data_IF_181865726127
#
_entry.id   IF_181865726127
#
_cell.length_a   1.000
_cell.length_b   1.000
_cell.length_c   1.000
_cell.angle_alpha   90.00
_cell.angle_beta   90.00
_cell.angle_gamma   90.00
#
_symmetry.space_group_name_H-M   'P 1'
#
loop_
_entity.id
_entity.type
_entity.pdbx_description
1 polymer ?
#
# COMPACT_ATOMS: atom_id res chain seq x y z
N UNK A 1 82.50 -6.13 25.55
CA UNK A 1 80.71 -5.93 26.06
C UNK A 1 80.10 -4.52 24.98
N UNK A 2 80.17 -4.67 24.06
CA UNK A 2 79.32 -3.48 23.11
C UNK A 2 77.89 -2.83 23.75
N UNK A 3 77.87 -1.22 24.31
CA UNK A 3 76.65 -0.86 24.95
C UNK A 3 75.36 -0.94 23.34
N UNK A 4 74.41 -1.39 23.97
CA UNK A 4 73.28 -1.23 23.03
C UNK A 4 72.75 0.56 22.61
N UNK A 5 73.12 1.04 21.73
CA UNK A 5 72.63 2.17 20.97
C UNK A 5 71.14 2.06 21.34
N UNK A 6 69.95 3.23 22.17
CA UNK A 6 69.41 3.30 21.70
C UNK A 6 68.64 4.21 21.23
N UNK A 7 68.61 3.76 20.11
CA UNK A 7 67.80 5.02 18.92
C UNK A 7 66.34 5.66 19.29
N UNK A 8 66.31 6.93 19.02
CA UNK A 8 65.73 8.14 19.36
C UNK A 8 64.06 7.65 18.97
N UNK A 9 63.37 7.46 20.28
CA UNK A 9 61.60 7.53 20.06
C UNK A 9 61.03 8.10 19.11
N UNK A 10 60.98 7.71 17.74
CA UNK A 10 60.00 8.08 16.61
C UNK A 10 58.28 8.32 17.68
N UNK A 11 57.79 9.69 17.54
CA UNK A 11 57.24 10.50 18.18
C UNK A 11 56.10 10.41 16.69
N UNK A 12 55.39 9.12 17.44
CA UNK A 12 53.93 8.68 16.61
C UNK A 12 53.35 9.97 16.40
N UNK A 13 53.25 10.87 15.47
CA UNK A 13 52.46 11.49 14.77
C UNK A 13 50.81 10.78 14.61
N UNK A 14 49.81 11.14 15.98
CA UNK A 14 48.85 10.71 15.68
C UNK A 14 47.36 11.91 15.05
N UNK A 15 47.15 12.00 13.44
CA UNK A 15 46.74 13.08 13.22
C UNK A 15 45.18 12.84 14.01
N UNK A 16 44.97 14.55 14.55
CA UNK A 16 43.45 15.01 15.51
C UNK A 16 42.61 14.04 14.95
N UNK A 17 41.63 12.92 15.59
CA UNK A 17 40.43 12.46 15.43
C UNK A 17 39.39 13.72 15.40
N UNK A 18 39.01 13.77 13.65
CA UNK A 18 38.13 14.78 13.39
C UNK A 18 36.72 14.31 14.13
N UNK A 19 35.14 14.94 14.56
CA UNK A 19 34.10 14.56 15.39
C UNK A 19 33.89 13.82 13.89
N UNK A 20 33.02 13.00 14.13
CA UNK A 20 31.87 12.24 12.85
C UNK A 20 30.98 13.42 12.62
N UNK A 21 31.10 14.24 11.27
CA UNK A 21 30.28 14.64 10.49
C UNK A 21 28.68 14.17 11.50
N UNK A 22 27.94 15.33 12.07
CA UNK A 22 26.94 15.38 12.60
C UNK A 22 26.05 15.27 11.30
N UNK A 23 25.03 13.36 10.84
CA UNK A 23 24.80 13.59 9.85
C UNK A 23 23.34 13.98 10.33
N UNK A 24 23.44 15.78 9.77
CA UNK A 24 21.74 16.39 9.64
C UNK A 24 20.99 15.84 8.70
N UNK A 25 20.02 14.88 9.57
CA UNK A 25 18.52 15.17 8.88
C UNK A 25 18.58 14.43 7.24
N UNK A 26 19.23 13.51 6.88
CA UNK A 26 19.15 13.17 5.31
C UNK A 26 18.28 11.56 6.01
N UNK A 27 17.24 12.10 4.92
CA UNK A 27 15.82 11.07 5.04
C UNK A 27 16.67 9.73 4.40
N UNK A 28 16.71 8.36 5.62
CA UNK A 28 17.06 7.23 4.89
C UNK A 28 16.40 6.71 3.68
N UNK A 29 17.27 6.44 2.67
CA UNK A 29 16.60 5.59 1.59
C UNK A 29 15.06 4.80 2.04
N UNK A 30 15.48 4.22 2.91
CA UNK A 30 14.38 2.99 3.51
C UNK A 30 13.33 4.12 4.15
N UNK A 31 13.50 4.88 4.57
CA UNK A 31 12.16 5.80 5.47
C UNK A 31 11.66 6.37 3.52
N UNK A 32 12.14 7.04 3.04
CA UNK A 32 11.77 7.35 1.70
C UNK A 32 10.68 6.13 0.91
N UNK A 33 11.43 5.54 0.77
CA UNK A 33 10.53 3.28 0.29
C UNK A 33 9.41 3.38 0.80
N UNK A 34 9.50 3.51 2.68
CA UNK A 34 7.99 3.80 3.34
C UNK A 34 6.99 4.23 2.98
N UNK A 35 7.41 6.11 2.78
CA UNK A 35 6.96 6.86 2.66
C UNK A 35 6.12 6.70 1.07
N UNK A 36 6.66 6.25 -0.08
CA UNK A 36 6.17 6.13 -1.18
C UNK A 36 5.18 4.75 -1.32
N UNK A 37 6.01 3.77 -0.62
CA UNK A 37 4.81 2.49 -0.49
C UNK A 37 3.77 3.01 0.33
N UNK A 38 3.26 3.81 1.64
CA UNK A 38 1.94 4.17 2.08
C UNK A 38 1.51 5.00 0.76
N UNK A 39 1.69 5.81 0.25
CA UNK A 39 1.18 6.84 -0.69
C UNK A 39 0.94 5.59 -1.88
N UNK A 40 1.40 4.74 -2.67
CA UNK A 40 0.92 4.04 -3.27
C UNK A 40 -0.57 3.22 -2.81
N UNK A 41 -0.49 2.64 -1.72
CA UNK A 41 -1.55 1.87 -1.15
C UNK A 41 -2.70 2.66 -0.71
N UNK A 42 -2.31 4.00 0.10
CA UNK A 42 -3.35 5.04 -0.02
C UNK A 42 -4.33 5.23 -1.04
N UNK A 43 -3.51 6.06 -2.40
CA UNK A 43 -3.79 6.25 -3.63
C UNK A 43 -4.83 4.99 -4.28
N UNK A 44 -4.23 3.72 -4.28
CA UNK A 44 -5.34 2.22 -4.98
C UNK A 44 -6.05 2.53 -3.69
N UNK A 45 -6.25 2.51 -2.65
CA UNK A 45 -7.34 2.47 -1.91
C UNK A 45 -8.55 3.54 -1.96
N UNK A 46 -8.31 4.55 -1.80
CA UNK A 46 -9.03 5.92 -2.58
C UNK A 46 -9.48 5.84 -3.55
N UNK A 47 -8.91 5.37 -4.53
CA UNK A 47 -9.13 4.88 -6.29
C UNK A 47 -10.16 4.03 -6.22
N UNK A 48 -10.00 2.80 -5.72
CA UNK A 48 -10.98 1.53 -5.99
C UNK A 48 -11.87 1.39 -4.61
N UNK A 49 -12.02 2.63 -3.94
CA UNK A 49 -13.17 2.37 -2.99
C UNK A 49 -13.69 3.77 -4.18
N UNK A 50 -13.21 4.72 -4.28
CA UNK A 50 -13.90 5.36 -4.79
C UNK A 50 -14.96 4.61 -6.32
N UNK A 51 -14.31 4.23 -7.03
CA UNK A 51 -14.95 3.49 -7.88
C UNK A 51 -16.42 2.34 -7.32
N UNK A 52 -15.69 1.15 -6.02
CA UNK A 52 -17.02 0.79 -5.82
C UNK A 52 -18.14 1.54 -5.01
N UNK A 53 -18.13 2.78 -4.74
CA UNK A 53 -18.46 4.08 -3.91
C UNK A 53 -20.04 4.08 -5.07
N UNK A 54 -19.58 4.66 -6.54
CA UNK A 54 -20.31 4.46 -7.59
C UNK A 54 -21.62 3.15 -7.20
N UNK A 55 -20.95 2.21 -6.87
CA UNK A 55 -21.98 0.89 -6.80
C UNK A 55 -22.64 0.56 -5.72
N UNK A 56 -22.39 1.69 -4.86
CA UNK A 56 -23.37 0.95 -3.21
C UNK A 56 -24.61 2.71 -3.38
N UNK A 57 -23.78 3.45 -4.11
CA UNK A 57 -24.81 4.21 -4.27
C UNK A 57 -26.01 4.16 -4.91
N UNK A 58 -27.08 4.38 -4.25
CA UNK A 58 -28.41 3.99 -5.35
C UNK A 58 -29.06 4.92 -5.94
N UNK A 59 -29.45 4.03 -7.04
CA UNK A 59 -29.86 5.20 -8.34
C UNK A 59 -30.98 5.55 -8.13
N UNK A 60 -31.90 6.69 -8.35
CA UNK A 60 -32.98 7.22 -8.42
C UNK A 60 -33.65 6.26 -9.52
N UNK A 61 -34.90 5.55 -8.98
CA UNK A 61 -35.78 4.77 -9.62
C UNK A 61 -36.81 6.06 -10.25
N UNK A 62 -36.55 6.30 -11.26
CA UNK A 62 -38.05 7.05 -11.94
C UNK A 62 -39.62 6.00 -12.12
N UNK A 63 -40.01 5.79 -11.06
CA UNK A 63 -41.14 5.34 -10.92
C UNK A 63 -41.71 4.18 -9.80
N UNK A 64 -40.66 3.52 -9.65
CA UNK A 64 -40.62 2.98 -8.36
C UNK A 64 -41.90 4.28 -7.12
N UNK A 65 -42.37 3.25 -6.60
CA UNK A 65 -43.11 3.51 -5.34
C UNK A 65 -42.42 3.17 -4.34
N UNK A 66 -41.84 4.23 -3.26
CA UNK A 66 -40.56 3.81 -2.22
C UNK A 66 -41.76 2.83 -1.09
N UNK A 67 -40.95 1.49 -0.51
CA UNK A 67 -41.46 0.64 -0.01
C UNK A 67 -41.71 1.58 1.29
N UNK A 68 -43.19 1.41 1.93
CA UNK A 68 -43.35 2.14 3.49
C UNK A 68 -43.59 0.77 4.42
N UNK A 69 -42.98 0.05 4.07
CA UNK A 69 -42.82 -1.41 5.14
C UNK A 69 -41.46 -0.94 6.02
N UNK A 70 -41.56 -1.28 7.27
CA UNK A 70 -40.36 -0.61 8.28
C UNK A 70 -39.76 -1.79 7.95
N UNK A 71 -39.97 -3.21 8.21
CA UNK A 71 -39.13 -4.14 8.30
C UNK A 71 -38.29 -4.61 6.80
N UNK A 72 -38.63 -3.91 5.44
CA UNK A 72 -38.09 -4.41 4.30
C UNK A 72 -37.31 -2.95 4.45
N UNK A 73 -37.56 -2.07 4.80
CA UNK A 73 -36.65 -0.26 4.89
C UNK A 73 -35.11 -0.94 5.78
N UNK A 74 -35.54 -1.58 7.00
CA UNK A 74 -34.09 -2.22 7.76
C UNK A 74 -33.57 -2.94 6.99
N UNK A 75 -33.79 -3.96 6.14
CA UNK A 75 -33.74 -5.29 5.80
C UNK A 75 -32.69 -4.91 4.68
N UNK A 76 -33.35 -3.52 4.04
CA UNK A 76 -32.39 -2.98 2.65
C UNK A 76 -31.20 -2.14 3.15
N UNK A 77 -31.55 -1.61 4.66
CA UNK A 77 -30.68 -0.60 5.16
C UNK A 77 -29.17 -1.60 5.80
N UNK A 78 -29.68 -2.95 6.16
CA UNK A 78 -28.51 -3.90 6.59
C UNK A 78 -27.80 -4.38 5.66
N UNK A 79 -28.39 -4.92 4.85
CA UNK A 79 -27.55 -5.13 3.12
C UNK A 79 -26.85 -4.18 2.90
N UNK A 80 -27.24 -2.80 2.51
CA UNK A 80 -25.93 -1.63 2.31
C UNK A 80 -25.02 -1.43 3.28
N UNK A 81 -25.24 -1.72 4.34
CA UNK A 81 -24.14 -1.79 5.23
C UNK A 81 -23.07 -2.67 5.30
N UNK A 82 -23.60 -3.88 5.23
CA UNK A 82 -22.89 -5.16 4.80
C UNK A 82 -22.18 -4.92 3.71
N UNK A 83 -22.59 -4.54 2.40
CA UNK A 83 -21.99 -4.41 0.93
C UNK A 83 -20.54 -3.43 1.27
N UNK A 84 -21.20 -2.13 2.02
CA UNK A 84 -20.39 -0.99 2.21
C UNK A 84 -18.82 -1.72 3.00
N UNK A 85 -19.16 -2.45 4.26
CA UNK A 85 -18.24 -2.97 5.04
C UNK A 85 -17.62 -3.68 4.20
N UNK A 86 -18.00 -5.31 3.47
CA UNK A 86 -16.98 -5.90 2.42
C UNK A 86 -16.45 -5.26 1.69
N UNK A 87 -17.08 -4.26 0.62
CA UNK A 87 -16.18 -3.52 -0.09
C UNK A 87 -14.73 -2.68 0.64
N UNK A 88 -15.03 -2.02 1.89
CA UNK A 88 -14.09 -1.33 1.69
C UNK A 88 -12.48 -2.27 2.49
N UNK A 89 -13.56 -3.69 3.32
CA UNK A 89 -12.40 -4.20 3.78
C UNK A 89 -11.64 -5.16 2.54
N UNK A 90 -12.14 -5.46 1.18
CA UNK A 90 -11.52 -5.85 0.56
C UNK A 90 -10.35 -5.07 -0.40
N UNK A 91 -10.93 -3.52 -0.52
CA UNK A 91 -10.46 -2.31 -0.94
C UNK A 91 -9.11 -2.33 -0.30
N UNK A 92 -9.31 -1.91 1.17
CA UNK A 92 -8.16 -1.91 2.07
C UNK A 92 -6.87 -3.40 2.22
N UNK A 93 -7.50 -4.33 1.94
CA UNK A 93 -6.62 -5.82 1.80
C UNK A 93 -5.63 -6.04 0.63
N UNK A 94 -6.12 -5.53 -0.29
CA UNK A 94 -5.96 -5.04 -1.93
C UNK A 94 -4.35 -3.71 -1.82
N UNK A 95 -5.06 -2.68 -1.57
CA UNK A 95 -3.79 -1.55 -1.31
C UNK A 95 -2.90 -2.04 -0.32
N UNK A 96 -3.33 -2.96 1.10
CA UNK A 96 -2.31 -3.24 1.90
C UNK A 96 -1.44 -4.20 1.56
N UNK A 97 -1.40 -4.93 0.88
CA UNK A 97 -0.84 -6.21 0.03
C UNK A 97 0.22 -5.27 -0.89
N UNK A 98 -0.29 -4.64 -1.54
CA UNK A 98 0.73 -3.95 -2.40
C UNK A 98 1.67 -2.79 -2.19
N UNK A 99 1.28 -1.89 -1.20
CA UNK A 99 1.96 -0.99 -0.10
C UNK A 99 2.83 -1.98 0.30
N UNK A 100 2.56 -3.01 0.77
CA UNK A 100 3.50 -3.97 1.68
C UNK A 100 4.56 -4.60 0.88
N UNK A 101 4.21 -5.11 -0.33
CA UNK A 101 4.83 -5.42 -1.58
C UNK A 101 6.04 -4.39 -2.01
N UNK A 102 5.73 -3.36 -1.75
CA UNK A 102 6.18 -2.10 -3.13
C UNK A 102 7.36 -1.96 -1.32
N UNK A 103 6.94 -2.20 0.11
CA UNK A 103 7.78 -1.14 1.13
C UNK A 103 9.10 -2.30 1.00
N UNK A 104 9.09 -4.29 0.51
CA UNK A 104 9.49 -5.19 1.02
C UNK A 104 10.45 -5.13 -0.10
N UNK A 105 10.05 -5.04 -0.78
CA UNK A 105 10.73 -5.20 -2.63
C UNK A 105 11.50 -4.01 -2.73
N UNK A 106 11.43 -2.81 -2.29
CA UNK A 106 12.33 -1.27 -2.14
C UNK A 106 13.36 -1.24 -1.09
N UNK A 107 12.83 -1.47 -0.13
CA UNK A 107 13.71 -1.76 1.19
C UNK A 107 14.56 -2.55 1.30
N UNK A 108 14.61 -3.93 0.98
CA UNK A 108 15.70 -5.01 1.37
C UNK A 108 16.36 -5.03 0.36
N UNK A 109 17.53 -4.41 -0.09
CA UNK A 109 18.94 -4.73 -0.68
C UNK A 109 19.68 -6.03 -1.16
N UNK A 110 19.30 -6.67 0.43
CA UNK A 110 20.21 -8.17 0.66
C UNK A 110 18.93 -9.14 -0.86
N UNK A 111 17.88 -8.92 -1.44
CA UNK A 111 16.87 -9.65 -2.00
C UNK A 111 17.86 -10.16 -3.54
N UNK A 112 17.37 -11.28 -3.57
CA UNK A 112 17.56 -11.79 -5.13
C UNK A 112 17.25 -10.81 -6.23
N UNK A 113 17.57 -10.64 -7.57
CA UNK A 113 16.75 -9.59 -8.30
C UNK A 113 15.70 -10.88 -8.20
N UNK A 114 15.60 -12.22 -8.66
CA UNK A 114 14.70 -12.79 -9.05
C UNK A 114 13.27 -12.91 -8.20
N UNK A 115 13.54 -12.07 -6.89
CA UNK A 115 12.75 -12.37 -5.99
C UNK A 115 12.04 -11.07 -5.64
N UNK A 116 12.58 -9.83 -5.79
CA UNK A 116 12.74 -9.02 -6.13
C UNK A 116 11.57 -8.52 -7.21
N UNK A 117 11.83 -9.13 -8.07
CA UNK A 117 10.90 -8.77 -9.58
C UNK A 117 9.60 -9.90 -8.90
N UNK A 118 9.74 -10.71 -8.54
CA UNK A 118 8.41 -11.60 -7.84
C UNK A 118 7.39 -10.75 -7.17
N UNK A 119 8.15 -10.30 -6.37
CA UNK A 119 7.35 -9.30 -5.20
C UNK A 119 6.56 -8.14 -5.69
N UNK A 120 7.45 -7.62 -6.82
CA UNK A 120 6.51 -6.38 -8.05
C UNK A 120 5.21 -6.97 -8.81
N UNK A 121 6.12 -8.00 -9.55
CA UNK A 121 5.34 -8.70 -10.30
C UNK A 121 3.68 -8.94 -9.58
N UNK A 122 4.14 -9.72 -8.46
CA UNK A 122 2.81 -10.11 -7.07
C UNK A 122 1.97 -8.91 -7.03
N UNK A 123 2.63 -7.71 -6.99
CA UNK A 123 1.84 -6.91 -6.46
C UNK A 123 1.08 -5.90 -7.83
N UNK A 124 1.82 -6.40 -8.92
CA UNK A 124 0.65 -5.61 -10.21
C UNK A 124 -0.42 -6.62 -10.84
N UNK A 125 0.11 -7.44 -10.04
CA UNK A 125 -0.81 -8.90 -11.06
C UNK A 125 -2.02 -8.79 -10.39
N UNK A 126 -1.82 -9.13 -8.98
CA UNK A 126 -2.86 -9.17 -7.66
C UNK A 126 -3.50 -7.75 -8.03
N UNK A 127 -2.97 -6.79 -8.09
CA UNK A 127 -3.97 -5.39 -8.72
C UNK A 127 -4.75 -5.62 -9.69
N UNK A 128 -4.22 -5.93 -10.87
CA UNK A 128 -4.89 -6.10 -11.82
C UNK A 128 -5.72 -7.05 -11.72
N UNK A 129 -5.90 -8.15 -11.57
CA UNK A 129 -6.81 -9.21 -11.37
C UNK A 129 -7.99 -8.57 -10.36
N UNK A 130 -7.91 -7.85 -8.80
CA UNK A 130 -8.48 -7.28 -8.04
C UNK A 130 -9.36 -6.26 -9.29
N UNK A 131 -9.06 -5.27 -10.05
CA UNK A 131 -9.23 -4.21 -10.88
C UNK A 131 -10.48 -5.15 -12.15
N UNK A 132 -9.70 -6.52 -12.48
CA UNK A 132 -10.49 -6.93 -13.55
C UNK A 132 -12.47 -7.64 -13.12
N UNK A 133 -11.96 -8.10 -11.52
CA UNK A 133 -13.00 -8.48 -10.69
C UNK A 133 -13.86 -7.00 -10.31
N UNK A 134 -13.58 -6.43 -10.29
CA UNK A 134 -14.40 -5.13 -9.52
C UNK A 134 -14.73 -4.49 -10.71
N UNK A 135 -14.51 -4.68 -12.23
CA UNK A 135 -15.61 -4.49 -13.19
C UNK A 135 -15.98 -5.39 -13.75
N UNK A 136 -15.95 -6.71 -13.48
CA UNK A 136 -16.68 -7.58 -13.97
C UNK A 136 -18.12 -7.69 -12.77
N UNK A 137 -17.82 -7.32 -11.71
CA UNK A 137 -19.05 -7.15 -10.87
C UNK A 137 -19.41 -6.20 -11.30
N UNK A 138 -18.88 -4.67 -11.37
CA UNK A 138 -19.43 -3.54 -12.09
C UNK A 138 -20.63 -3.83 -13.05
N UNK A 139 -19.49 -4.56 -14.37
CA UNK A 139 -20.54 -4.52 -14.89
C UNK A 139 -22.18 -5.59 -15.67
N UNK A 140 -22.03 -6.75 -14.17
CA UNK A 140 -23.00 -7.73 -13.63
C UNK A 140 -23.99 -6.88 -12.66
N UNK A 141 -23.41 -6.23 -12.08
CA UNK A 141 -24.42 -5.54 -10.89
C UNK A 141 -25.39 -4.36 -11.97
N UNK A 142 -24.36 -3.17 -12.90
CA UNK A 142 -25.18 -2.59 -13.85
C UNK A 142 -25.64 -3.53 -14.65
N UNK A 143 -25.79 -4.11 -15.39
CA UNK A 143 -26.27 -5.33 -16.67
C UNK A 143 -27.50 -5.83 -15.86
N UNK A 144 -27.34 -6.36 -14.60
CA UNK A 144 -28.63 -7.47 -14.34
C UNK A 144 -29.91 -6.59 -13.41
N UNK A 145 -29.02 -5.62 -12.58
CA UNK A 145 -29.72 -4.62 -11.55
C UNK A 145 -30.40 -3.07 -12.39
N UNK A 146 -30.32 -3.46 -13.69
CA UNK A 146 -30.85 -2.07 -14.77
C UNK A 146 -31.97 -2.78 -15.83
N UNK A 147 -32.72 -3.72 -14.73
CA UNK A 147 -33.88 -4.36 -15.04
C UNK A 147 -34.75 -3.66 -14.08
N UNK A 148 -35.81 -2.82 -14.92
CA UNK A 148 -36.55 -1.72 -14.20
C UNK A 148 -37.49 -2.55 -12.94
#
# INVERSE_FOLDING_TARGET
>A
MVEPSVGPLELQYQPPMMPPARRGGVISPNSLVLVVGLFIGLLIFAGTLSFHATLLIPVPCTGCTPTTDPALIAYRDTIRVLAWVSVVTMDLAVSFSVAMAWIVGGSRGELSEGTRRGIFLFATVFLVVWLVFSWLQYAIFRGIISIP
#
